data_IF_816366284632
#
_entry.id   IF_816366284632
#
_cell.length_a   1.000
_cell.length_b   1.000
_cell.length_c   1.000
_cell.angle_alpha   90.00
_cell.angle_beta   90.00
_cell.angle_gamma   90.00
#
_symmetry.space_group_name_H-M   'P 1'
#
loop_
_entity.id
_entity.type
_entity.pdbx_description
1 polymer ?
#
# COMPACT_ATOMS: atom_id res chain seq x y z
N UNK A 1 -2.87 -15.65 26.20
CA UNK A 1 -3.61 -14.09 25.77
C UNK A 1 -3.63 -14.15 23.99
N UNK A 2 -4.58 -13.78 23.01
CA UNK A 2 -4.36 -14.10 21.79
C UNK A 2 -3.21 -13.61 21.14
N UNK A 3 -2.99 -13.64 20.00
CA UNK A 3 -1.88 -12.82 19.18
C UNK A 3 -2.25 -12.11 18.42
N UNK A 4 -2.02 -10.94 18.93
CA UNK A 4 -2.80 -9.46 17.87
C UNK A 4 -1.46 -8.77 17.60
N UNK A 5 0.22 -8.88 17.48
CA UNK A 5 0.84 -8.44 17.79
C UNK A 5 1.57 -7.48 18.20
N UNK A 6 0.65 -7.76 19.69
CA UNK A 6 1.60 -6.58 20.65
C UNK A 6 3.34 -6.63 21.22
N UNK A 7 3.64 -7.93 20.68
CA UNK A 7 4.98 -8.03 20.77
C UNK A 7 6.04 -7.04 19.90
N UNK A 8 5.51 -7.05 18.89
CA UNK A 8 6.09 -6.45 17.73
C UNK A 8 5.52 -5.06 17.47
N UNK A 9 6.53 -4.36 16.79
CA UNK A 9 6.68 -2.98 15.96
C UNK A 9 6.84 -3.27 14.49
N UNK A 10 5.68 -2.96 13.72
CA UNK A 10 5.89 -2.91 12.37
C UNK A 10 5.77 -0.99 11.89
N UNK A 11 7.15 -1.22 10.83
CA UNK A 11 7.18 -0.15 10.52
C UNK A 11 6.56 -0.04 8.84
N UNK A 12 5.99 1.05 8.40
CA UNK A 12 5.31 1.65 7.13
C UNK A 12 6.05 2.45 6.54
N UNK A 13 7.01 2.59 5.29
CA UNK A 13 7.53 3.44 4.84
C UNK A 13 6.27 3.83 3.46
N UNK A 14 5.61 5.19 3.21
CA UNK A 14 4.72 5.09 2.50
C UNK A 14 3.95 6.66 2.36
N UNK A 15 3.39 7.08 1.73
CA UNK A 15 2.48 8.61 1.31
C UNK A 15 3.05 9.58 2.49
N UNK A 16 2.23 8.99 3.60
CA UNK A 16 2.03 9.89 4.63
C UNK A 16 0.85 9.31 5.49
N UNK A 17 0.58 9.57 7.18
CA UNK A 17 -0.34 8.67 8.22
C UNK A 17 -1.17 10.55 8.45
N UNK A 18 -2.69 10.21 8.03
CA UNK A 18 -3.18 11.70 8.57
C UNK A 18 -3.03 13.00 8.10
N UNK A 19 -3.15 13.48 9.39
CA UNK A 19 -2.48 14.92 9.89
C UNK A 19 -1.14 14.69 9.96
N UNK A 20 -0.28 13.69 10.27
CA UNK A 20 1.02 13.58 10.36
C UNK A 20 1.64 13.95 12.20
N UNK A 21 0.49 13.62 12.45
CA UNK A 21 0.86 13.41 14.15
C UNK A 21 0.31 12.38 15.08
N UNK A 22 1.12 12.17 16.10
CA UNK A 22 0.64 10.43 16.56
C UNK A 22 -0.51 11.07 16.99
N UNK A 23 -1.64 12.62 17.92
CA UNK A 23 -2.90 11.93 18.22
C UNK A 23 -3.77 12.06 16.86
N UNK A 24 -2.97 12.24 15.72
CA UNK A 24 -3.89 13.09 14.71
C UNK A 24 -3.38 11.71 13.12
N UNK A 25 -3.17 10.81 13.38
CA UNK A 25 -2.66 9.62 12.96
C UNK A 25 -3.93 9.13 11.79
N UNK A 26 -4.67 8.19 13.02
CA UNK A 26 -5.89 8.31 13.08
C UNK A 26 -6.63 7.48 13.89
N UNK A 27 -7.66 7.56 14.06
CA UNK A 27 -8.86 7.43 15.34
C UNK A 27 -8.49 5.67 15.88
N UNK A 28 -8.01 5.25 14.72
CA UNK A 28 -7.85 3.64 15.09
C UNK A 28 -6.61 2.59 15.23
N UNK A 29 -5.74 4.13 15.82
CA UNK A 29 -4.10 4.21 16.33
C UNK A 29 -4.58 4.70 17.16
N UNK A 30 -4.14 4.03 18.39
CA UNK A 30 -4.18 4.89 19.86
C UNK A 30 -2.58 5.32 19.76
N UNK A 31 -2.15 6.71 20.12
CA UNK A 31 -1.13 7.31 20.09
C UNK A 31 0.37 6.63 20.75
N UNK A 32 -0.26 6.28 21.80
CA UNK A 32 1.03 5.16 22.95
C UNK A 32 1.62 3.70 21.57
N UNK A 33 0.68 3.65 20.75
CA UNK A 33 1.15 2.53 19.58
C UNK A 33 2.59 2.70 19.20
N UNK A 34 2.22 4.68 18.80
CA UNK A 34 3.50 5.04 17.60
C UNK A 34 4.45 5.47 18.41
N UNK A 35 5.25 4.43 17.74
CA UNK A 35 6.28 4.99 18.63
C UNK A 35 7.11 5.97 17.99
N UNK A 36 7.39 6.53 16.79
CA UNK A 36 7.48 7.68 15.76
C UNK A 36 6.87 7.24 14.80
N UNK A 37 6.72 8.96 13.85
CA UNK A 37 6.35 9.09 12.65
C UNK A 37 7.43 10.03 12.01
N UNK A 38 8.26 9.22 10.83
CA UNK A 38 9.36 10.31 10.32
C UNK A 38 8.79 10.74 8.84
N UNK A 39 9.36 12.29 8.60
CA UNK A 39 9.39 12.60 7.62
C UNK A 39 10.69 12.48 6.75
N UNK A 40 10.51 11.84 5.33
CA UNK A 40 11.99 11.89 4.26
C UNK A 40 11.24 12.58 3.15
N UNK A 41 11.95 14.11 3.54
CA UNK A 41 11.39 15.03 2.60
C UNK A 41 12.30 14.88 1.53
N UNK A 42 11.91 14.87 0.15
CA UNK A 42 12.78 14.52 -1.30
C UNK A 42 13.73 16.16 -1.36
N UNK A 43 14.61 15.73 -1.77
CA UNK A 43 15.62 17.10 -2.49
C UNK A 43 14.98 17.62 -4.08
N UNK A 44 15.35 19.04 -4.23
CA UNK A 44 14.78 19.71 -4.79
C UNK A 44 16.01 19.63 -5.89
N UNK A 45 15.94 19.56 -7.26
CA UNK A 45 16.93 20.19 -8.76
C UNK A 45 16.78 21.60 -9.09
N UNK A 46 17.93 21.85 -8.95
CA UNK A 46 17.96 22.95 -9.58
C UNK A 46 18.09 22.92 -11.40
N UNK A 47 17.15 23.68 -11.43
CA UNK A 47 16.60 23.84 -13.14
C UNK A 47 15.80 22.54 -13.63
N UNK A 48 15.11 21.72 -12.96
CA UNK A 48 14.56 20.92 -13.12
C UNK A 48 13.20 20.48 -12.56
N UNK A 49 13.36 20.82 -10.75
CA UNK A 49 11.97 20.60 -9.93
C UNK A 49 12.26 21.51 -8.52
N UNK A 50 11.26 21.87 -8.29
CA UNK A 50 11.29 22.19 -6.24
C UNK A 50 9.92 21.30 -5.40
N UNK A 51 10.61 20.45 -4.60
CA UNK A 51 9.83 19.95 -3.79
C UNK A 51 9.83 20.59 -2.69
N UNK A 52 8.26 20.62 -2.74
CA UNK A 52 7.43 21.19 -1.57
C UNK A 52 6.88 20.16 -0.72
N UNK A 53 7.58 20.15 0.68
CA UNK A 53 7.35 18.97 1.35
C UNK A 53 6.12 19.31 2.91
N UNK A 54 5.28 18.48 2.96
CA UNK A 54 3.88 18.51 3.89
C UNK A 54 4.28 17.89 5.07
N UNK A 55 6.04 17.75 5.28
CA UNK A 55 5.96 16.66 6.57
C UNK A 55 5.06 14.87 6.33
N UNK A 56 4.75 14.98 7.58
CA UNK A 56 4.14 13.10 7.34
C UNK A 56 2.88 13.02 6.92
N UNK A 57 2.39 14.51 6.41
CA UNK A 57 1.03 14.07 5.76
C UNK A 57 0.32 13.66 5.21
N UNK A 58 -0.72 13.32 5.32
CA UNK A 58 -1.11 11.94 4.05
C UNK A 58 -2.16 12.82 3.41
N UNK A 59 -2.05 13.41 2.61
CA UNK A 59 -2.87 14.88 1.73
C UNK A 59 -3.37 14.40 0.88
N UNK A 60 -2.61 13.51 0.02
CA UNK A 60 -3.38 13.18 -1.88
C UNK A 60 -4.10 11.90 -2.16
N UNK A 61 -3.43 10.83 -1.70
CA UNK A 61 -3.99 9.65 -1.59
C UNK A 61 -4.41 8.83 -0.57
N UNK A 62 -4.33 9.33 0.46
CA UNK A 62 -4.18 8.48 1.47
C UNK A 62 -4.22 6.88 1.83
N UNK A 63 -3.06 6.84 0.69
CA UNK A 63 -2.74 5.49 0.61
C UNK A 63 -2.35 4.57 1.77
N UNK A 64 -0.84 5.92 2.56
CA UNK A 64 -0.45 5.50 3.35
C UNK A 64 -1.07 5.22 4.42
N UNK A 65 -1.99 5.92 5.02
CA UNK A 65 -2.74 6.06 6.08
C UNK A 65 -3.18 4.66 5.94
N UNK A 66 -4.36 4.05 4.84
CA UNK A 66 -5.04 3.49 3.97
C UNK A 66 -4.15 1.51 4.31
N UNK A 67 -2.92 1.60 3.90
CA UNK A 67 -1.78 0.76 3.95
C UNK A 67 -1.71 0.77 5.88
N UNK A 68 -1.43 1.32 6.50
CA UNK A 68 -1.31 1.23 7.98
C UNK A 68 -2.48 0.69 8.70
N UNK A 69 -3.56 0.98 8.59
CA UNK A 69 -4.54 0.50 9.26
C UNK A 69 -4.80 -1.04 8.93
N UNK A 70 -4.80 -1.30 7.38
CA UNK A 70 -4.59 -2.64 7.15
C UNK A 70 -4.11 -3.36 7.87
N UNK A 71 -2.48 -2.91 8.08
CA UNK A 71 -1.58 -3.55 8.78
C UNK A 71 -1.68 -3.72 10.70
N UNK A 72 -2.30 -2.66 10.77
CA UNK A 72 -2.44 -2.66 12.15
C UNK A 72 -3.71 -2.11 13.12
N UNK A 73 -4.72 -1.28 12.50
CA UNK A 73 -5.76 -0.39 12.90
C UNK A 73 -7.07 -0.97 13.85
N UNK A 74 -7.06 -0.73 14.97
CA UNK A 74 -8.11 -1.71 15.81
C UNK A 74 -9.52 -1.20 15.45
N UNK A 75 -9.64 -0.96 14.19
CA UNK A 75 -11.18 -0.90 14.00
C UNK A 75 -12.42 -0.32 14.55
N UNK A 76 -11.88 0.67 15.39
CA UNK A 76 -13.07 1.29 16.12
C UNK A 76 -13.90 0.70 17.19
N UNK A 77 -15.08 0.72 17.48
CA UNK A 77 -15.28 -0.36 18.56
C UNK A 77 -16.47 -1.35 17.83
N UNK A 78 -16.66 -1.42 16.69
CA UNK A 78 -17.18 -2.24 15.91
C UNK A 78 -16.19 -3.26 15.48
N UNK A 79 -15.13 -2.88 15.23
CA UNK A 79 -14.31 -4.25 14.29
C UNK A 79 -14.40 -3.30 13.27
N UNK A 80 -14.92 -2.20 12.79
CA UNK A 80 -15.23 -2.25 11.30
C UNK A 80 -13.47 -1.53 10.78
N UNK A 81 -13.05 -2.45 9.61
CA UNK A 81 -11.56 -2.27 8.89
C UNK A 81 -10.54 -2.36 10.03
N UNK A 82 -10.69 -3.24 10.76
CA UNK A 82 -9.64 -4.25 11.97
C UNK A 82 -8.10 -4.52 11.28
N UNK A 83 -7.19 -3.97 11.16
CA UNK A 83 -5.99 -4.42 10.18
C UNK A 83 -5.56 -5.89 11.29
N UNK A 84 -4.84 -6.41 10.79
CA UNK A 84 -4.19 -7.66 10.94
C UNK A 84 -3.67 -8.19 12.46
N UNK A 85 -2.74 -7.04 12.82
CA UNK A 85 -2.17 -7.18 13.89
C UNK A 85 -2.28 -5.62 14.57
N UNK A 86 -3.63 -6.21 15.06
CA UNK A 86 -4.49 -4.53 16.05
C UNK A 86 -3.51 -4.43 17.09
N UNK A 87 -2.82 -5.30 17.92
CA UNK A 87 -2.10 -5.28 18.83
C UNK A 87 -0.97 -4.24 18.92
N UNK A 88 -0.26 -4.41 17.62
CA UNK A 88 1.29 -4.04 17.42
C UNK A 88 1.80 -2.25 17.46
N UNK A 89 2.65 -2.12 17.54
CA UNK A 89 3.51 -0.76 17.64
C UNK A 89 3.74 -0.07 16.05
N UNK A 90 3.53 0.96 15.77
CA UNK A 90 3.99 1.47 14.49
C UNK A 90 5.07 2.27 14.29
N UNK A 91 6.43 2.27 13.97
CA UNK A 91 6.64 3.54 12.68
C UNK A 91 6.12 3.92 11.80
N UNK A 92 6.27 4.60 11.31
CA UNK A 92 5.79 5.46 9.82
C UNK A 92 7.11 6.48 9.61
N UNK A 93 6.95 6.21 7.81
CA UNK A 93 7.76 6.92 7.32
C UNK A 93 7.27 7.51 6.11
N UNK A 94 7.06 8.88 6.50
CA UNK A 94 6.52 9.64 4.97
C UNK A 94 7.56 9.55 3.83
N UNK A 95 7.36 9.09 2.53
CA UNK A 95 7.88 9.49 1.70
C UNK A 95 7.35 10.15 0.23
N UNK A 96 6.37 11.10 0.43
CA UNK A 96 5.67 11.45 -0.72
C UNK A 96 5.80 12.86 -0.30
N UNK A 97 6.45 14.31 -1.21
CA UNK A 97 5.89 15.61 -1.36
C UNK A 97 5.54 15.76 -2.69
N UNK A 98 4.66 17.05 -2.85
CA UNK A 98 4.45 17.85 -4.06
C UNK A 98 5.66 18.09 -4.70
N UNK A 99 5.97 18.22 -5.61
CA UNK A 99 6.66 18.10 -6.78
C UNK A 99 6.67 19.06 -8.07
N UNK A 100 7.04 20.48 -7.84
CA UNK A 100 6.25 21.12 -8.84
C UNK A 100 7.91 21.20 -10.05
N UNK A 101 7.15 20.93 -11.17
CA UNK A 101 8.49 20.78 -12.34
C UNK A 101 8.63 22.31 -13.33
N UNK A 102 9.61 22.67 -13.51
CA UNK A 102 10.06 23.63 -14.18
C UNK A 102 11.09 23.67 -15.21
N UNK A 103 11.06 24.75 -15.91
CA UNK A 103 12.16 24.52 -17.17
C UNK A 103 11.81 23.28 -17.95
N UNK A 104 12.96 22.74 -18.61
CA UNK A 104 12.51 21.55 -19.23
C UNK A 104 11.97 20.26 -18.35
N UNK A 105 12.14 20.28 -17.25
CA UNK A 105 11.04 19.13 -17.06
C UNK A 105 9.92 19.28 -17.03
N UNK A 106 9.16 20.76 -16.69
CA UNK A 106 8.16 20.92 -17.18
C UNK A 106 7.07 20.32 -18.18
N UNK A 107 8.00 20.10 -19.41
CA UNK A 107 7.04 19.27 -19.98
C UNK A 107 7.30 17.95 -20.66
N UNK A 108 8.00 17.47 -19.67
CA UNK A 108 8.52 15.70 -19.33
C UNK A 108 7.41 14.95 -18.03
N UNK A 109 7.27 15.96 -16.97
CA UNK A 109 6.43 15.40 -16.24
C UNK A 109 4.93 16.44 -15.75
N UNK A 110 4.37 16.03 -15.10
CA UNK A 110 3.34 17.12 -14.44
C UNK A 110 3.56 17.10 -13.30
N UNK A 111 3.73 18.92 -12.58
CA UNK A 111 3.22 18.85 -11.50
C UNK A 111 2.34 17.70 -10.40
N UNK A 112 2.60 17.46 -8.91
CA UNK A 112 2.34 16.27 -8.48
C UNK A 112 2.78 15.60 -7.20
N UNK A 113 2.28 14.78 -6.58
CA UNK A 113 2.38 13.94 -5.40
C UNK A 113 3.53 12.93 -5.82
N UNK A 114 4.49 12.78 -5.45
CA UNK A 114 5.74 11.61 -6.05
C UNK A 114 6.49 11.06 -4.36
N UNK A 115 6.53 9.89 -4.09
CA UNK A 115 7.60 9.13 -3.63
C UNK A 115 9.06 9.77 -3.67
N UNK A 116 9.60 10.83 -3.62
CA UNK A 116 10.40 11.16 -4.07
C UNK A 116 11.56 11.19 -2.65
N UNK A 117 10.98 11.04 -1.43
CA UNK A 117 11.73 11.11 -0.31
C UNK A 117 12.38 9.60 -0.23
N UNK A 118 12.05 8.94 -1.01
CA UNK A 118 12.59 7.60 -1.31
C UNK A 118 14.00 7.38 -0.94
N UNK A 119 15.04 6.98 -0.31
CA UNK A 119 16.25 7.57 -0.71
C UNK A 119 17.09 6.42 -1.65
N UNK A 120 17.99 7.09 -1.99
CA UNK A 120 18.60 6.30 -3.77
C UNK A 120 18.92 4.46 -3.35
N UNK A 121 19.64 4.53 -1.59
CA UNK A 121 19.58 3.34 -0.84
C UNK A 121 18.62 3.15 0.23
N UNK A 122 17.34 2.19 -0.08
CA UNK A 122 16.78 1.80 0.14
C UNK A 122 16.84 1.47 1.84
N UNK A 123 18.01 0.99 2.02
CA UNK A 123 18.51 0.25 3.51
C UNK A 123 18.61 1.04 4.28
N UNK A 124 18.51 2.93 3.98
CA UNK A 124 18.39 3.66 4.93
C UNK A 124 17.27 3.74 5.36
N UNK A 125 16.25 3.43 5.21
CA UNK A 125 14.53 3.74 5.81
C UNK A 125 14.73 2.13 6.58
N UNK A 126 15.18 0.96 6.14
CA UNK A 126 15.00 -0.07 6.88
C UNK A 126 16.07 -0.15 8.17
N UNK A 127 17.54 0.68 8.14
CA UNK A 127 18.28 1.18 9.26
C UNK A 127 17.00 1.71 10.44
N UNK A 128 16.92 3.02 9.94
CA UNK A 128 15.88 3.73 10.48
C UNK A 128 14.97 3.32 11.91
N UNK A 129 14.27 2.26 10.60
CA UNK A 129 13.16 1.42 11.65
C UNK A 129 13.22 0.34 12.25
N UNK A 130 14.66 -0.42 12.28
CA UNK A 130 15.13 -1.62 12.63
C UNK A 130 15.77 -1.01 13.73
N UNK A 131 16.72 0.36 14.45
CA UNK A 131 17.25 0.73 15.32
C UNK A 131 16.27 1.60 16.39
N UNK A 132 15.00 1.63 15.94
CA UNK A 132 13.30 2.06 16.52
C UNK A 132 13.10 0.97 16.67
N UNK A 133 13.69 -0.31 17.06
CA UNK A 133 12.87 -1.69 17.15
C UNK A 133 11.79 -1.77 16.17
N UNK A 134 11.56 -1.89 15.19
CA UNK A 134 11.01 -2.59 14.29
C UNK A 134 11.40 -3.95 13.66
N UNK A 135 10.62 -4.74 13.62
CA UNK A 135 11.23 -6.57 12.92
C UNK A 135 10.40 -6.71 12.14
N UNK A 136 9.45 -5.84 11.35
CA UNK A 136 8.56 -5.87 10.23
C UNK A 136 9.03 -4.93 9.70
N UNK A 137 8.88 -4.66 8.50
CA UNK A 137 8.88 -3.38 7.07
C UNK A 137 7.85 -3.83 6.22
N UNK A 138 6.33 -3.18 6.30
CA UNK A 138 5.77 -3.21 4.95
C UNK A 138 5.84 -1.91 4.04
N UNK A 139 6.02 -2.28 2.17
CA UNK A 139 6.31 -1.16 1.64
C UNK A 139 5.28 -1.43 0.26
N UNK A 140 4.78 -0.50 0.28
CA UNK A 140 3.36 -0.76 -0.78
C UNK A 140 3.47 -0.05 -1.73
N UNK A 141 4.87 0.01 -2.20
CA UNK A 141 5.19 0.54 -3.52
C UNK A 141 6.42 -0.06 -4.33
N UNK A 142 7.07 0.46 -5.52
CA UNK A 142 8.00 0.03 -6.15
C UNK A 142 7.71 0.53 -7.56
N UNK A 143 8.78 0.06 -8.32
CA UNK A 143 8.50 0.90 -9.87
C UNK A 143 8.36 -0.39 -10.69
N UNK A 144 7.38 -0.41 -12.04
CA UNK A 144 8.10 -1.54 -13.27
C UNK A 144 9.28 -1.63 -13.89
N UNK A 145 9.64 -2.69 -13.29
CA UNK A 145 11.09 -3.71 -13.61
C UNK A 145 10.75 -4.55 -14.54
N UNK A 146 9.59 -4.82 -15.18
CA UNK A 146 9.54 -6.30 -15.87
C UNK A 146 10.41 -7.26 -15.33
N UNK A 147 10.60 -7.70 -14.06
CA UNK A 147 10.93 -8.77 -13.51
C UNK A 147 12.77 -8.65 -12.76
N UNK A 148 13.09 -7.66 -13.55
CA UNK A 148 14.18 -7.19 -13.32
C UNK A 148 15.01 -7.13 -11.61
N UNK A 149 16.18 -7.55 -11.26
CA UNK A 149 16.77 -7.82 -10.09
C UNK A 149 17.46 -6.38 -10.22
N UNK A 150 17.24 -5.04 -9.36
CA UNK A 150 17.78 -3.95 -9.41
C UNK A 150 18.47 -3.64 -7.96
N UNK A 151 19.13 -2.22 -8.19
CA UNK A 151 20.04 -1.81 -7.15
C UNK A 151 19.00 -1.70 -5.81
N UNK A 152 18.33 -1.31 -5.99
CA UNK A 152 16.89 -1.64 -4.71
C UNK A 152 16.55 -3.01 -3.70
N UNK A 153 16.95 -4.37 -5.04
CA UNK A 153 16.60 -5.37 -4.79
C UNK A 153 17.85 -5.62 -4.51
N UNK A 154 19.07 -5.04 -4.56
CA UNK A 154 20.16 -5.85 -4.37
C UNK A 154 20.38 -5.22 -2.11
N UNK A 155 19.91 -3.90 -2.55
CA UNK A 155 20.32 -3.40 -1.17
C UNK A 155 19.17 -3.97 0.01
N UNK A 156 17.46 -4.38 -0.47
CA UNK A 156 17.13 -5.29 0.86
C UNK A 156 17.40 -5.89 0.81
N UNK A 157 17.82 -6.85 0.12
CA UNK A 157 18.75 -8.54 0.45
C UNK A 157 19.77 -8.14 1.12
N UNK A 158 20.97 -7.33 0.70
CA UNK A 158 21.93 -7.03 1.54
C UNK A 158 21.82 -6.59 3.11
N UNK A 159 20.29 -5.89 3.71
CA UNK A 159 19.99 -5.85 4.63
C UNK A 159 19.56 -6.88 5.48
N UNK A 160 18.50 -7.69 4.78
CA UNK A 160 17.73 -8.44 5.62
C UNK A 160 19.53 -9.62 5.72
N UNK A 161 19.83 -9.96 5.07
CA UNK A 161 21.13 -11.12 5.21
C UNK A 161 22.47 -10.29 6.40
N UNK A 162 22.33 -9.34 6.32
CA UNK A 162 22.63 -8.34 7.74
C UNK A 162 22.44 -8.28 8.66
N UNK A 163 20.69 -8.26 8.71
CA UNK A 163 19.59 -8.21 9.65
C UNK A 163 18.79 -9.19 9.96
N UNK A 164 19.28 -10.52 10.66
CA UNK A 164 18.25 -11.93 9.91
C UNK A 164 17.31 -12.07 10.43
N UNK A 165 16.89 -11.15 11.81
CA UNK A 165 15.52 -11.02 12.44
C UNK A 165 14.62 -10.10 11.81
N UNK A 166 14.98 -9.17 10.80
CA UNK A 166 13.93 -8.05 10.09
C UNK A 166 13.07 -9.11 9.21
N UNK A 167 11.81 -8.87 8.85
CA UNK A 167 11.23 -9.53 8.01
C UNK A 167 10.66 -8.37 7.11
N UNK A 168 11.08 -8.32 5.77
CA UNK A 168 10.50 -7.14 4.78
C UNK A 168 9.73 -7.44 3.49
N UNK A 169 8.16 -6.96 3.60
CA UNK A 169 7.34 -6.90 2.42
C UNK A 169 7.42 -5.89 1.08
N UNK A 170 7.04 -6.22 0.14
CA UNK A 170 6.93 -5.60 -1.02
C UNK A 170 5.97 -5.96 -1.80
N UNK A 171 4.77 -4.92 -2.02
CA UNK A 171 4.22 -5.13 -2.96
C UNK A 171 4.20 -5.75 -4.37
N UNK A 172 4.02 -6.48 -4.96
CA UNK A 172 4.31 -7.05 -6.00
C UNK A 172 4.29 -6.24 -7.77
N UNK A 173 3.42 -5.42 -7.30
CA UNK A 173 3.06 -4.48 -8.81
C UNK A 173 1.42 -4.39 -9.02
N UNK A 174 1.11 -3.57 -9.99
CA UNK A 174 -0.15 -3.72 -10.70
C UNK A 174 -0.11 -3.70 -12.07
N UNK A 175 0.97 -3.76 -12.52
CA UNK A 175 1.00 -4.11 -13.86
C UNK A 175 0.72 -5.19 -14.56
N UNK A 176 0.06 -6.14 -14.16
CA UNK A 176 -0.70 -7.65 -14.48
C UNK A 176 -1.27 -7.09 -15.72
N UNK A 177 -1.20 -7.42 -17.24
CA UNK A 177 -2.69 -7.28 -18.11
C UNK A 177 -2.32 -8.44 -18.88
N UNK A 178 -3.38 -8.61 -20.20
CA UNK A 178 -3.69 -9.77 -20.74
C UNK A 178 -3.06 -9.10 -22.45
N UNK A 179 -1.80 -8.75 -22.38
CA UNK A 179 -1.70 -7.95 -23.39
C UNK A 179 -1.44 -8.52 -24.68
N UNK A 180 -1.74 -10.42 -24.61
CA UNK A 180 -1.89 -10.90 -26.18
C UNK A 180 -2.96 -10.94 -26.31
N UNK A 181 -4.34 -10.97 -25.53
CA UNK A 181 -6.18 -11.14 -25.61
C UNK A 181 -5.99 -12.62 -26.38
N UNK A 182 -5.63 -13.31 -24.91
CA UNK A 182 -6.12 -14.77 -24.96
C UNK A 182 -6.84 -14.93 -23.88
N UNK A 183 -6.70 -14.07 -22.84
CA UNK A 183 -7.92 -13.86 -21.50
C UNK A 183 -6.96 -14.65 -20.08
N UNK A 184 -5.77 -14.69 -20.33
CA UNK A 184 -4.35 -14.83 -19.22
C UNK A 184 -3.87 -13.80 -19.50
N UNK A 185 -3.38 -13.52 -17.85
CA UNK A 185 -2.53 -12.36 -17.61
C UNK A 185 -0.92 -12.77 -17.86
N UNK A 186 -0.33 -12.21 -18.74
CA UNK A 186 0.90 -12.26 -19.45
C UNK A 186 1.58 -12.54 -17.84
N UNK A 187 2.90 -13.18 -18.29
CA UNK A 187 3.88 -13.31 -17.37
C UNK A 187 4.93 -11.69 -17.34
N UNK A 188 6.13 -12.47 -16.38
CA UNK A 188 7.42 -11.15 -16.13
C UNK A 188 7.06 -9.34 -15.83
N UNK A 189 5.67 -9.15 -14.96
CA UNK A 189 5.54 -7.90 -14.35
C UNK A 189 5.87 -7.46 -13.18
N UNK A 190 6.49 -8.15 -12.69
CA UNK A 190 7.09 -8.24 -11.11
C UNK A 190 7.76 -6.69 -10.90
N UNK A 191 7.41 -5.86 -10.34
CA UNK A 191 7.87 -4.56 -9.99
C UNK A 191 9.71 -4.53 -8.92
N UNK A 192 10.11 -3.58 -8.42
CA UNK A 192 11.06 -3.62 -7.76
C UNK A 192 11.40 -2.85 -6.87
N UNK A 193 11.20 -3.26 -5.56
CA UNK A 193 12.09 -4.11 -5.08
C UNK A 193 11.68 -5.55 -4.65
N UNK A 194 10.27 -5.37 -5.37
CA UNK A 194 9.53 -7.20 -4.70
C UNK A 194 10.45 -8.28 -5.62
N UNK A 195 11.47 -7.73 -6.32
CA UNK A 195 12.20 -9.48 -7.07
C UNK A 195 13.35 -9.32 -6.59
N UNK A 196 13.05 -8.46 -5.36
CA UNK A 196 14.55 -9.05 -4.04
C UNK A 196 14.25 -10.26 -3.68
N UNK A 197 15.23 -11.51 -3.08
CA UNK A 197 15.61 -12.56 -3.06
C UNK A 197 15.06 -12.96 -1.45
N UNK A 198 15.36 -11.87 -0.15
CA UNK A 198 15.17 -12.25 0.89
C UNK A 198 13.47 -11.39 1.23
N UNK A 199 13.48 -10.34 0.25
CA UNK A 199 11.95 -9.97 0.71
C UNK A 199 10.96 -11.12 0.74
N UNK A 200 9.13 -10.75 1.44
CA UNK A 200 7.99 -11.41 0.73
C UNK A 200 7.48 -10.35 0.02
N UNK A 201 7.52 -11.23 -1.22
CA UNK A 201 7.04 -10.36 -2.13
C UNK A 201 4.94 -11.02 -2.06
N UNK A 202 4.55 -9.73 -2.47
CA UNK A 202 2.75 -10.10 -1.76
C UNK A 202 2.42 -9.22 -2.93
N UNK A 203 1.14 -10.41 -3.76
CA UNK A 203 0.46 -10.71 -4.90
C UNK A 203 -0.69 -9.92 -4.14
N UNK A 204 -1.90 -9.69 -4.89
CA UNK A 204 -3.53 -9.49 -4.41
C UNK A 204 -4.30 -10.72 -5.45
N UNK A 205 -4.72 -11.43 -4.62
CA UNK A 205 -6.65 -11.81 -4.84
C UNK A 205 -7.28 -11.17 -4.30
N UNK A 206 -8.38 -11.61 -4.98
CA UNK A 206 -9.51 -11.07 -4.62
C UNK A 206 -10.24 -10.86 -2.96
N UNK A 207 -10.97 -10.26 -2.85
CA UNK A 207 -11.49 -10.41 -1.26
C UNK A 207 -12.92 -11.36 -1.88
N UNK A 208 -13.14 -11.91 -0.70
CA UNK A 208 -14.66 -13.07 -0.93
C UNK A 208 -15.73 -11.70 -0.39
N UNK A 209 -16.25 -10.92 -0.89
CA UNK A 209 -17.41 -9.85 -1.06
C UNK A 209 -17.78 -9.31 -2.30
N UNK A 210 -19.08 -10.26 -2.55
CA UNK A 210 -19.57 -9.91 -4.05
C UNK A 210 -20.66 -9.01 -3.68
N UNK A 211 -20.75 -8.35 -2.55
CA UNK A 211 -21.79 -7.00 -2.30
C UNK A 211 -21.71 -6.19 -0.90
N UNK A 212 -22.62 -5.47 -1.28
CA UNK A 212 -22.60 -5.10 0.33
C UNK A 212 -21.79 -3.50 -0.43
N UNK A 213 -21.42 -2.78 -1.37
CA UNK A 213 -20.72 -1.59 -1.16
C UNK A 213 -21.31 -0.54 -1.52
N UNK A 214 -21.20 0.08 -0.70
CA UNK A 214 -22.21 1.38 -0.45
C UNK A 214 -22.50 3.10 -1.95
N UNK A 215 -23.52 2.70 -2.28
CA UNK A 215 -24.12 3.34 -3.40
C UNK A 215 -23.21 4.57 -3.75
N UNK A 216 -22.33 4.86 -4.80
CA UNK A 216 -22.35 5.99 -5.31
C UNK A 216 -23.11 6.93 -6.45
N UNK A 217 -23.45 8.03 -5.35
CA UNK A 217 -24.66 8.98 -6.04
C UNK A 217 -24.30 9.76 -7.58
N UNK A 218 -22.83 9.64 -8.03
CA UNK A 218 -22.01 10.04 -9.00
C UNK A 218 -21.99 8.56 -9.89
N UNK A 219 -22.04 7.33 -9.88
CA UNK A 219 -22.04 5.86 -10.34
C UNK A 219 -23.49 5.78 -11.09
N UNK A 220 -23.89 4.38 -11.16
CA UNK A 220 -25.10 3.21 -11.22
C UNK A 220 -25.09 2.50 -9.95
N UNK A 221 -25.81 2.49 -9.43
CA UNK A 221 -26.18 1.05 -8.35
C UNK A 221 -27.34 0.51 -8.81
N UNK A 222 -27.03 -0.71 -7.92
CA UNK A 222 -28.20 -1.50 -7.80
C UNK A 222 -29.11 -1.51 -6.69
N UNK A 223 -29.64 -0.64 -6.69
CA UNK A 223 -30.63 -0.46 -5.43
C UNK A 223 -29.91 0.46 -4.43
N UNK A 224 -29.50 -0.11 -3.04
CA UNK A 224 -28.39 0.74 -2.33
C UNK A 224 -26.53 0.19 -2.43
N UNK A 225 -26.69 -0.16 -3.25
CA UNK A 225 -25.09 -1.41 -3.73
C UNK A 225 -24.44 -0.53 -5.00
N UNK A 226 -23.25 -0.36 -4.46
CA UNK A 226 -22.46 -0.46 -6.27
C UNK A 226 -22.13 -1.81 -6.26
N UNK A 227 -22.28 -1.40 -7.99
CA UNK A 227 -21.52 -2.70 -8.67
C UNK A 227 -20.44 -2.80 -8.69
N UNK A 228 -19.74 -4.37 -8.99
CA UNK A 228 -18.51 -4.78 -9.10
C UNK A 228 -18.44 -4.57 -10.24
N UNK A 229 -17.18 -3.69 -10.49
CA UNK A 229 -17.17 -3.30 -12.14
C UNK A 229 -16.10 -4.82 -12.53
N UNK A 230 -16.23 -5.06 -13.84
CA UNK A 230 -15.20 -5.82 -14.29
C UNK A 230 -13.67 -5.45 -14.60
N UNK A 231 -12.65 -6.44 -14.88
CA UNK A 231 -11.80 -5.92 -15.68
C UNK A 231 -11.71 -5.20 -17.05
N UNK A 232 -12.34 -5.76 -17.65
CA UNK A 232 -12.53 -5.44 -19.27
C UNK A 232 -13.37 -4.14 -19.58
N UNK A 233 -14.30 -3.90 -18.20
CA UNK A 233 -14.39 -2.56 -18.49
C UNK A 233 -14.27 -1.48 -17.74
N UNK A 234 -13.20 -1.69 -16.97
CA UNK A 234 -12.81 -0.34 -16.20
C UNK A 234 -11.04 -0.46 -17.09
N UNK A 235 -10.67 -1.27 -17.54
CA UNK A 235 -9.16 -1.37 -18.45
C UNK A 235 -9.16 -1.75 -19.74
N UNK A 236 -10.41 -2.02 -20.46
CA UNK A 236 -10.53 -2.75 -21.74
C UNK A 236 -9.39 -2.93 -22.81
N UNK A 237 -8.49 -2.22 -22.20
CA UNK A 237 -6.86 -2.05 -23.12
C UNK A 237 -6.33 -3.10 -22.57
N UNK A 238 -6.35 -3.22 -21.23
CA UNK A 238 -5.14 -4.25 -20.51
C UNK A 238 -5.90 -5.88 -20.31
N UNK A 239 -7.07 -5.85 -20.74
CA UNK A 239 -8.04 -7.25 -20.13
C UNK A 239 -8.68 -7.07 -21.34
N UNK A 240 -8.52 -7.56 -22.58
CA UNK A 240 -9.72 -7.23 -23.91
C UNK A 240 -10.30 -8.66 -23.89
N UNK A 241 -10.09 -10.17 -23.73
CA UNK A 241 -10.54 -10.96 -23.24
C UNK A 241 -10.62 -12.10 -22.38
N UNK A 242 -11.71 -12.76 -22.48
CA UNK A 242 -12.24 -13.72 -21.58
C UNK A 242 -11.62 -14.79 -21.07
N UNK A 243 -11.19 -15.49 -19.88
CA UNK A 243 -12.35 -15.08 -19.12
C UNK A 243 -12.04 -13.51 -18.14
N UNK A 244 -10.76 -13.20 -18.09
CA UNK A 244 -10.53 -12.21 -17.32
C UNK A 244 -11.34 -10.84 -17.60
N UNK A 245 -11.72 -10.52 -18.88
CA UNK A 245 -12.55 -8.98 -19.30
C UNK A 245 -13.66 -9.38 -18.59
N UNK A 246 -14.58 -10.27 -18.27
CA UNK A 246 -16.17 -10.05 -17.38
C UNK A 246 -15.82 -10.61 -16.50
N UNK A 247 -15.01 -11.18 -15.74
CA UNK A 247 -14.15 -11.18 -14.39
C UNK A 247 -14.26 -10.14 -13.28
N UNK A 248 -15.58 -10.28 -12.58
CA UNK A 248 -15.92 -9.86 -11.81
C UNK A 248 -14.77 -9.00 -10.87
N UNK A 249 -14.33 -7.97 -9.70
CA UNK A 249 -13.41 -7.54 -9.48
C UNK A 249 -13.09 -8.08 -7.79
N UNK A 250 -14.09 -8.32 -7.50
CA UNK A 250 -14.52 -9.18 -5.66
C UNK A 250 -15.46 -10.12 -5.84
N UNK A 251 -15.23 -11.15 -4.92
CA UNK A 251 -16.37 -12.05 -4.59
C UNK A 251 -15.81 -13.92 -5.15
N UNK A 252 -14.50 -13.27 -5.00
CA UNK A 252 -13.72 -15.13 -5.13
C UNK A 252 -12.35 -14.92 -4.03
N UNK A 253 -12.53 -15.29 -3.25
CA UNK A 253 -10.73 -15.48 -2.76
C UNK A 253 -10.09 -16.34 -3.48
N UNK A 254 -10.08 -17.26 -4.08
CA UNK A 254 -9.79 -18.36 -4.82
C UNK A 254 -9.08 -17.43 -6.20
N UNK A 255 -9.50 -16.37 -6.67
CA UNK A 255 -8.93 -15.67 -7.62
C UNK A 255 -8.25 -14.82 -7.28
N UNK A 256 -6.97 -14.73 -8.63
CA UNK A 256 -6.01 -13.56 -8.45
C UNK A 256 -6.52 -12.49 -9.12
N UNK A 257 -6.54 -11.60 -8.34
CA UNK A 257 -6.36 -9.90 -8.72
C UNK A 257 -6.44 -9.55 -10.37
N UNK A 258 -6.99 -9.35 -11.06
CA UNK A 258 -6.43 -9.71 -12.94
C UNK A 258 -5.06 -8.44 -13.30
N UNK A 259 -5.04 -7.23 -12.27
CA UNK A 259 -3.87 -5.99 -12.25
C UNK A 259 -2.82 -6.80 -11.28
N UNK A 260 -2.76 -7.76 -10.74
CA UNK A 260 -1.57 -8.45 -9.64
C UNK A 260 -0.57 -8.64 -10.48
N UNK A 261 0.78 -8.27 -10.33
CA UNK A 261 1.72 -8.53 -11.27
C UNK A 261 2.36 -9.85 -11.10
N UNK A 262 2.80 -10.34 -11.86
CA UNK A 262 2.81 -12.16 -12.11
C UNK A 262 4.26 -12.25 -12.73
N UNK A 263 5.07 -13.80 -11.92
CA UNK A 263 6.40 -13.82 -11.91
C UNK A 263 5.98 -14.55 -13.84
N UNK A 264 7.03 -14.70 -14.01
CA UNK A 264 8.66 -15.03 -13.16
C UNK A 264 9.70 -13.17 -13.24
N UNK A 265 10.31 -13.86 -12.42
CA UNK A 265 11.16 -12.59 -12.56
C UNK A 265 12.29 -13.24 -13.78
N UNK A 266 12.99 -12.30 -14.19
CA UNK A 266 13.75 -12.18 -15.25
C UNK A 266 14.64 -13.41 -15.41
N UNK A 267 15.83 -13.23 -14.22
CA UNK A 267 16.22 -14.39 -13.75
C UNK A 267 15.41 -15.85 -13.19
N UNK A 268 14.19 -16.13 -13.71
CA UNK A 268 13.36 -17.25 -13.47
C UNK A 268 13.09 -17.47 -12.29
N UNK A 269 13.29 -17.01 -11.23
CA UNK A 269 12.25 -17.42 -9.69
C UNK A 269 11.21 -16.74 -9.72
N UNK A 270 10.67 -17.71 -8.59
CA UNK A 270 8.96 -17.68 -8.29
C UNK A 270 8.52 -16.19 -7.71
N UNK A 271 8.36 -15.55 -8.11
CA UNK A 271 6.98 -14.29 -7.06
C UNK A 271 6.24 -13.87 -7.91
N UNK A 272 5.16 -13.26 -6.86
CA UNK A 272 5.04 -13.04 -5.76
C UNK A 272 5.38 -14.67 -4.75
N UNK A 273 5.66 -14.37 -3.50
CA UNK A 273 5.62 -15.43 -2.54
C UNK A 273 4.57 -15.79 -2.00
N UNK A 274 3.95 -14.83 -1.88
CA UNK A 274 2.32 -15.45 -1.20
C UNK A 274 1.41 -14.19 -1.72
N UNK A 275 -0.27 -14.42 -1.45
CA UNK A 275 -1.32 -13.70 -2.30
C UNK A 275 -1.78 -12.93 -1.06
N UNK A 276 -2.71 -12.14 -0.55
CA UNK A 276 -3.96 -11.83 0.13
C UNK A 276 -4.50 -11.32 -0.77
N UNK A 277 -6.15 -11.01 0.11
CA UNK A 277 -7.16 -10.25 -0.27
C UNK A 277 -6.25 -8.53 -0.89
N UNK A 278 -6.47 -8.40 -2.08
CA UNK A 278 -6.48 -7.06 -2.49
C UNK A 278 -7.43 -6.00 -3.50
N UNK A 279 -7.93 -6.47 -3.57
CA UNK A 279 -9.59 -5.93 -3.74
C UNK A 279 -10.75 -5.28 -3.01
N UNK A 280 -10.90 -4.26 -2.93
CA UNK A 280 -12.36 -3.63 -2.05
C UNK A 280 -11.92 -3.83 -0.97
N UNK A 281 -10.64 -3.57 -0.42
CA UNK A 281 -10.51 -3.99 0.93
C UNK A 281 -10.68 -2.23 1.79
N UNK A 282 -11.24 -2.83 2.60
CA UNK A 282 -11.70 -1.75 3.96
C UNK A 282 -10.71 -1.18 4.58
N UNK A 283 -10.56 -0.48 4.70
CA UNK A 283 -9.14 0.04 6.02
C UNK A 283 -9.75 1.31 6.24
N UNK A 284 -9.39 2.31 7.17
CA UNK A 284 -8.94 3.71 7.61
C UNK A 284 -8.19 4.08 6.82
N UNK A 285 -8.51 5.46 6.74
CA UNK A 285 -8.37 6.36 5.85
C UNK A 285 -7.97 8.02 6.31
N UNK A 286 -7.01 8.53 5.66
CA UNK A 286 -6.90 9.91 6.10
C UNK A 286 -7.65 11.07 5.84
N UNK A 287 -7.61 11.72 7.01
CA UNK A 287 -8.81 12.57 7.22
C UNK A 287 -8.49 14.41 6.61
N UNK A 288 -7.87 13.85 5.77
CA UNK A 288 -7.61 15.62 4.93
C UNK A 288 -8.30 15.42 3.77
N UNK A 289 -8.62 16.66 3.24
CA UNK A 289 -8.89 17.25 1.84
C UNK A 289 -10.07 16.25 1.02
N UNK A 290 -10.64 15.78 2.24
CA UNK A 290 -11.58 14.08 1.87
C UNK A 290 -12.88 15.08 1.35
N UNK A 291 -13.41 14.12 -0.33
CA UNK A 291 -14.38 15.10 -1.00
C UNK A 291 -16.15 14.68 -0.08
N UNK A 292 -16.88 15.42 0.37
CA UNK A 292 -18.02 15.52 1.07
C UNK A 292 -18.01 15.34 2.75
N UNK A 293 -16.56 15.53 3.06
CA UNK A 293 -16.58 15.49 4.65
C UNK A 293 -15.85 16.34 4.74
N UNK A 294 -14.56 17.27 4.00
CA UNK A 294 -14.12 18.60 4.37
C UNK A 294 -14.40 19.68 3.68
N UNK A 295 -14.21 20.98 4.04
CA UNK A 295 -14.50 22.54 4.28
C UNK A 295 -13.91 22.97 2.44
N UNK A 296 -12.60 22.49 2.03
CA UNK A 296 -11.77 22.65 0.95
C UNK A 296 -10.77 21.52 0.44
N UNK A 297 -10.50 21.50 -0.55
CA UNK A 297 -9.60 21.17 -1.21
C UNK A 297 -8.24 21.33 -0.51
N UNK A 298 -7.17 20.28 -0.96
CA UNK A 298 -5.86 20.51 -1.14
C UNK A 298 -5.26 22.17 -1.70
N UNK A 299 -4.98 22.67 -0.40
CA UNK A 299 -4.44 23.88 -1.10
C UNK A 299 -3.42 23.66 -2.36
N UNK A 300 -2.21 22.55 -2.20
CA UNK A 300 -1.21 22.71 -2.78
C UNK A 300 -1.69 22.37 -4.77
N UNK A 301 -2.39 21.70 -4.96
CA UNK A 301 -2.71 20.95 -6.06
C UNK A 301 -4.79 21.42 -6.41
N UNK A 302 -5.31 22.15 -5.52
CA UNK A 302 -6.77 22.40 -5.70
C UNK A 302 -7.68 20.83 -6.01
N UNK A 303 -7.19 19.71 -5.45
CA UNK A 303 -7.70 18.06 -5.88
C UNK A 303 -8.60 18.03 -4.24
N UNK A 304 -9.34 17.00 -4.67
CA UNK A 304 -9.76 16.94 -3.18
C UNK A 304 -8.67 14.96 -2.90
N UNK A 305 -9.06 14.59 -2.09
CA UNK A 305 -8.13 13.63 -1.89
C UNK A 305 -8.82 12.21 -2.75
N UNK A 306 -7.98 11.34 -3.27
CA UNK A 306 -8.76 9.87 -3.82
C UNK A 306 -9.64 9.54 -2.74
N UNK A 307 -10.72 8.68 -3.76
CA UNK A 307 -11.92 8.93 -2.97
C UNK A 307 -12.11 6.73 -2.95
N UNK A 308 -10.81 6.60 -4.02
CA UNK A 308 -10.51 4.51 -3.65
C UNK A 308 -11.51 4.34 -4.74
N UNK A 309 -12.00 2.97 -4.51
CA UNK A 309 -12.74 2.25 -5.19
C UNK A 309 -14.20 2.73 -4.90
N UNK A 310 -15.06 2.83 -5.47
CA UNK A 310 -16.53 3.65 -5.35
C UNK A 310 -16.55 4.72 -3.94
N UNK A 311 -18.05 4.51 -3.45
CA UNK A 311 -17.48 6.24 -2.31
C UNK A 311 -17.24 5.50 -1.27
N UNK A 312 -16.14 6.04 -0.33
CA UNK A 312 -15.92 6.37 1.04
C UNK A 312 -17.53 5.73 1.72
N UNK A 313 -17.07 4.63 3.02
CA UNK A 313 -17.91 4.05 3.41
C UNK A 313 -18.04 4.95 4.26
N UNK A 314 -17.18 6.03 4.97
CA UNK A 314 -17.16 6.73 6.15
C UNK A 314 -16.34 8.00 6.01
N UNK A 315 -16.51 8.94 6.65
CA UNK A 315 -15.60 9.94 6.61
C UNK A 315 -14.25 9.43 7.69
N UNK A 316 -13.89 7.89 8.26
CA UNK A 316 -13.08 7.53 8.38
C UNK A 316 -12.40 5.91 7.92
N UNK A 317 -12.96 5.44 6.87
CA UNK A 317 -12.85 4.14 6.00
C UNK A 317 -13.25 4.19 4.62
N UNK A 318 -12.54 3.78 3.70
CA UNK A 318 -12.85 3.77 2.15
C UNK A 318 -12.36 2.51 1.87
N UNK A 319 -12.43 1.73 0.60
CA UNK A 319 -12.10 1.03 -0.42
C UNK A 319 -11.07 0.96 -1.27
N UNK A 320 -10.19 0.58 -0.96
CA UNK A 320 -9.31 0.65 -2.16
C UNK A 320 -8.71 -0.98 -2.27
N UNK A 321 -7.93 -0.88 -4.10
CA UNK A 321 -7.63 -2.09 -4.67
C UNK A 321 -5.86 -2.27 -5.10
N UNK A 322 -5.57 -3.63 -4.87
CA UNK A 322 -3.63 -3.00 -5.08
C UNK A 322 -3.41 -4.10 -4.56
N UNK A 323 -2.23 -4.45 -5.07
CA UNK A 323 -0.87 -5.33 -3.99
C UNK A 323 -0.36 -4.33 -3.00
N UNK A 324 -0.58 -3.25 -3.01
CA UNK A 324 -0.68 -2.07 -1.96
C UNK A 324 -1.23 -2.69 -1.06
N UNK A 325 -2.74 -2.93 -0.80
CA UNK A 325 -3.44 -3.21 0.00
C UNK A 325 -3.33 -4.54 0.97
N UNK A 326 -3.06 -5.73 -0.31
CA UNK A 326 -2.41 -7.06 0.17
C UNK A 326 -1.36 -6.97 0.89
N UNK A 327 -0.26 -6.53 0.83
CA UNK A 327 1.31 -6.16 1.73
C UNK A 327 0.77 -5.95 2.73
N UNK A 328 0.03 -5.47 3.33
CA UNK A 328 0.16 -4.81 4.33
C UNK A 328 -0.94 -5.78 5.34
N UNK A 329 -1.63 -6.43 4.66
CA UNK A 329 -2.26 -7.76 5.43
C UNK A 329 -1.29 -8.49 6.13
N UNK A 330 -0.50 -9.31 4.93
CA UNK A 330 1.09 -9.88 5.29
C UNK A 330 1.74 -9.18 6.18
N UNK A 331 2.20 -8.05 6.16
CA UNK A 331 2.86 -7.50 6.76
C UNK A 331 2.31 -7.63 8.70
N UNK A 332 1.06 -7.35 8.49
CA UNK A 332 0.38 -7.77 10.10
C UNK A 332 0.67 -9.02 10.19
N UNK A 333 0.11 -10.13 9.81
CA UNK A 333 0.16 -11.53 9.53
C UNK A 333 1.55 -12.03 9.83
N UNK A 334 2.68 -11.60 9.91
CA UNK A 334 4.49 -11.62 9.96
C UNK A 334 4.23 -11.13 11.38
N UNK A 335 3.76 -9.74 11.41
CA UNK A 335 3.58 -9.60 13.43
C UNK A 335 2.99 -10.82 14.25
N UNK A 336 1.77 -10.86 13.74
CA UNK A 336 1.12 -11.72 14.22
C UNK A 336 1.52 -13.45 14.76
N UNK A 337 2.66 -13.49 13.61
CA UNK A 337 3.39 -14.74 13.90
C UNK A 337 4.40 -14.68 14.74
N UNK A 338 5.47 -13.58 14.21
CA UNK A 338 6.40 -13.76 15.41
C UNK A 338 5.42 -12.50 16.85
N UNK A 339 4.69 -12.37 17.07
CA UNK A 339 4.41 -11.92 18.67
C UNK A 339 3.84 -13.51 19.12
N UNK A 340 3.53 -14.77 18.41
CA UNK A 340 3.54 -16.38 18.85
C UNK A 340 4.82 -16.85 19.08
N UNK A 341 5.47 -16.13 18.37
CA UNK A 341 7.12 -17.22 18.78
C UNK A 341 7.57 -16.05 19.84
N UNK A 342 7.51 -14.78 20.24
CA UNK A 342 8.04 -13.93 21.20
C UNK A 342 7.38 -15.07 22.47
N UNK A 343 5.82 -14.98 22.79
CA UNK A 343 5.17 -15.20 23.72
C UNK A 343 5.28 -16.29 23.95
N UNK A 344 5.49 -17.18 23.43
CA UNK A 344 5.78 -19.26 23.44
C UNK A 344 6.62 -19.47 23.32
N UNK A 345 7.58 -18.83 23.03
CA UNK A 345 9.38 -19.38 23.03
C UNK A 345 9.96 -18.77 23.63
N UNK A 346 9.69 -17.26 23.72
CA UNK A 346 10.80 -16.44 23.95
C UNK A 346 11.77 -15.88 23.44
N UNK A 347 11.37 -16.06 21.79
CA UNK A 347 12.47 -16.05 20.64
C UNK A 347 11.88 -14.20 20.47
N UNK A 348 13.12 -13.57 20.32
CA UNK A 348 13.15 -12.21 20.13
C UNK A 348 13.83 -11.64 18.84
#
# INVERSE_FOLDING_TARGET
AGYDGSTQTVAIADTGLGAGTEENAHRDILPSRISQIYDWPGSSSAGCYSVISDGPRDVDTGHGTHVTLSALGEGGLSGEGQGVAPGAGLIFQAVEDFVDFQSICASLYLDGYYLIGIPLDISDLFQQAYSHGARVHSNSWGTDAMGEYTVDSANADAFIWNNKDMAITFSAGNSGTDANGDGIIDEYSMGSPATAKNVISVGASENERADHYPCDPSTWCDGDNEPLFTYGQSWPGDFPANPIKDDPSAGNAEQMAAFSSRGRTNDARIKPDVVAPGTWVLSGYSDLYQERYDPSTNPQNSAWQYDGWGEPYSEYYKYMGGTSMATPLVAGGAAVVRDFYQKDYGHS
#
